data_IF_105744063127
#
_entry.id   IF_105744063127
#
_cell.length_a   1.000
_cell.length_b   1.000
_cell.length_c   1.000
_cell.angle_alpha   90.00
_cell.angle_beta   90.00
_cell.angle_gamma   90.00
#
_symmetry.space_group_name_H-M   'P 1'
#
loop_
_entity.id
_entity.type
_entity.pdbx_description
1 polymer ?
#
# COMPACT_ATOMS: atom_id res chain seq x y z
N UNK A 1 30.27 34.19 -23.03
CA UNK A 1 29.83 34.32 -24.22
C UNK A 1 29.21 32.73 -24.27
N UNK A 2 27.86 33.09 -23.75
CA UNK A 2 27.05 31.28 -24.00
C UNK A 2 26.54 31.44 -24.57
N UNK A 3 26.93 30.06 -25.84
CA UNK A 3 25.64 30.20 -27.04
C UNK A 3 24.61 29.76 -26.24
N UNK A 4 23.31 30.06 -27.14
CA UNK A 4 21.76 29.47 -27.25
C UNK A 4 21.80 28.46 -28.25
N UNK A 5 21.44 27.18 -27.56
CA UNK A 5 21.10 26.23 -28.58
C UNK A 5 19.32 26.57 -28.64
N UNK A 6 19.24 26.82 -30.05
CA UNK A 6 17.71 26.36 -30.22
C UNK A 6 17.22 25.58 -30.18
N UNK A 7 15.56 25.48 -29.40
CA UNK A 7 14.98 24.65 -29.48
C UNK A 7 14.24 23.52 -30.46
N UNK A 8 14.87 22.18 -31.01
CA UNK A 8 14.25 21.87 -32.02
C UNK A 8 12.74 21.07 -31.18
N UNK A 9 11.88 21.61 -31.75
CA UNK A 9 10.31 21.36 -31.60
C UNK A 9 10.41 19.48 -31.81
N UNK A 10 10.54 19.01 -30.43
CA UNK A 10 10.16 17.36 -30.45
C UNK A 10 8.39 17.69 -29.58
N UNK A 11 7.91 16.85 -31.26
CA UNK A 11 6.47 16.55 -30.77
C UNK A 11 6.33 15.40 -29.54
N UNK A 12 5.49 15.62 -28.77
CA UNK A 12 5.54 14.77 -27.55
C UNK A 12 5.13 13.45 -28.19
N UNK A 13 5.31 12.12 -26.88
CA UNK A 13 5.38 11.10 -27.85
C UNK A 13 3.60 10.34 -27.51
N UNK A 14 3.17 11.47 -27.05
CA UNK A 14 1.93 10.95 -26.72
C UNK A 14 0.58 11.37 -27.78
N UNK A 15 -0.73 10.52 -28.72
CA UNK A 15 -1.51 10.82 -29.61
C UNK A 15 -2.33 11.83 -28.83
N UNK A 16 -2.61 12.92 -29.39
CA UNK A 16 -3.81 14.21 -29.23
C UNK A 16 -4.94 13.03 -28.98
N UNK A 17 -5.97 13.81 -28.18
CA UNK A 17 -7.53 13.59 -27.91
C UNK A 17 -8.38 13.26 -29.30
N UNK A 18 -7.87 13.79 -30.41
CA UNK A 18 -8.80 14.08 -31.49
C UNK A 18 -7.97 13.16 -32.79
N UNK A 19 -7.32 12.16 -32.58
CA UNK A 19 -6.55 11.30 -33.54
C UNK A 19 -7.61 10.55 -33.69
N UNK A 20 -7.63 10.34 -35.15
CA UNK A 20 -8.93 9.44 -35.56
C UNK A 20 -8.45 7.70 -35.64
N UNK A 21 -7.63 7.75 -34.86
CA UNK A 21 -7.20 5.73 -34.39
C UNK A 21 -7.61 5.86 -33.34
N UNK A 22 -8.16 6.94 -32.81
CA UNK A 22 -8.83 6.61 -31.38
C UNK A 22 -10.27 6.39 -31.02
N UNK A 23 -10.98 6.39 -32.11
CA UNK A 23 -12.69 6.66 -32.62
C UNK A 23 -13.36 5.05 -33.54
N UNK A 24 -13.00 4.11 -33.08
CA UNK A 24 -12.71 2.86 -33.12
C UNK A 24 -14.46 2.53 -33.01
N UNK A 25 -15.09 1.71 -33.64
CA UNK A 25 -16.36 0.60 -32.60
C UNK A 25 -15.55 -0.68 -32.14
N UNK A 26 -14.32 -0.54 -32.29
CA UNK A 26 -13.92 -2.05 -31.57
C UNK A 26 -13.33 -1.38 -30.16
N UNK A 27 -13.54 -0.48 -29.16
CA UNK A 27 -13.16 -0.24 -28.09
C UNK A 27 -14.69 -0.88 -27.33
N UNK A 28 -15.57 -0.70 -27.66
CA UNK A 28 -16.89 -1.10 -27.04
C UNK A 28 -17.29 -2.52 -26.73
N UNK A 29 -16.62 -3.38 -27.77
CA UNK A 29 -16.80 -4.61 -27.39
C UNK A 29 -16.15 -5.92 -26.96
N UNK A 30 -15.21 -5.07 -26.17
CA UNK A 30 -13.92 -5.95 -25.55
C UNK A 30 -13.89 -5.82 -24.22
N UNK A 31 -14.88 -5.40 -23.65
CA UNK A 31 -15.62 -4.86 -21.93
C UNK A 31 -16.69 -6.76 -21.47
N UNK A 32 -15.48 -7.67 -20.80
CA UNK A 32 -16.14 -8.76 -20.32
C UNK A 32 -15.82 -9.85 -20.50
N UNK A 33 -15.07 -9.91 -21.97
CA UNK A 33 -14.71 -11.08 -22.26
C UNK A 33 -13.04 -11.48 -22.05
N UNK A 34 -12.89 -12.68 -21.26
CA UNK A 34 -11.59 -13.17 -20.60
C UNK A 34 -10.44 -13.67 -21.70
N UNK A 35 -9.47 -12.65 -22.16
CA UNK A 35 -8.60 -13.37 -22.90
C UNK A 35 -7.61 -14.26 -22.21
N UNK A 36 -8.06 -15.87 -22.18
CA UNK A 36 -7.37 -17.05 -21.11
C UNK A 36 -6.12 -17.25 -21.84
N UNK A 37 -6.06 -17.07 -23.23
CA UNK A 37 -4.46 -17.36 -23.66
C UNK A 37 -3.26 -16.25 -23.09
N UNK A 38 -3.67 -15.15 -23.40
CA UNK A 38 -3.14 -13.86 -23.03
C UNK A 38 -2.78 -13.72 -21.61
N UNK A 39 -3.89 -14.03 -20.75
CA UNK A 39 -3.86 -14.05 -19.46
C UNK A 39 -3.09 -15.27 -18.51
N UNK A 40 -2.88 -16.26 -19.08
CA UNK A 40 -2.32 -17.64 -19.18
C UNK A 40 -0.53 -16.91 -19.47
N UNK A 41 -0.16 -16.32 -20.47
CA UNK A 41 0.90 -16.40 -21.15
C UNK A 41 1.03 -15.24 -20.31
N UNK A 42 1.24 -14.21 -19.53
CA UNK A 42 1.23 -12.93 -18.93
C UNK A 42 2.01 -13.73 -18.02
N UNK A 43 0.77 -14.37 -17.05
CA UNK A 43 1.32 -14.57 -15.79
C UNK A 43 2.11 -15.77 -15.78
N UNK A 44 2.99 -16.78 -16.82
CA UNK A 44 3.61 -17.65 -16.71
C UNK A 44 5.29 -16.94 -16.94
N UNK A 45 5.10 -16.05 -17.74
CA UNK A 45 6.10 -14.56 -18.20
C UNK A 45 6.67 -13.71 -16.34
N UNK A 46 5.57 -13.36 -16.45
CA UNK A 46 5.90 -12.74 -15.11
C UNK A 46 6.67 -13.48 -13.61
N UNK A 47 5.64 -14.54 -13.38
CA UNK A 47 6.41 -15.15 -12.36
C UNK A 47 7.55 -16.25 -13.14
N UNK A 48 8.24 -16.09 -14.24
CA UNK A 48 9.04 -16.95 -14.44
C UNK A 48 10.68 -15.67 -14.16
N UNK A 49 9.83 -14.15 -14.51
CA UNK A 49 10.77 -13.01 -14.59
C UNK A 49 11.20 -12.57 -12.76
N UNK A 50 10.26 -13.00 -12.05
CA UNK A 50 10.82 -12.65 -10.59
C UNK A 50 11.55 -13.78 -10.00
N UNK A 51 12.80 -13.29 -8.96
CA UNK A 51 13.27 -14.36 -8.01
C UNK A 51 12.50 -14.36 -6.90
N UNK A 52 13.07 -15.20 -5.94
CA UNK A 52 12.13 -15.25 -5.00
C UNK A 52 12.45 -14.01 -4.08
N UNK A 53 14.08 -13.10 -3.85
CA UNK A 53 14.64 -12.07 -3.04
C UNK A 53 13.65 -11.00 -3.54
N UNK A 54 13.06 -10.96 -4.86
CA UNK A 54 11.85 -9.72 -5.12
C UNK A 54 10.83 -9.56 -4.81
N UNK A 55 10.65 -10.88 -4.24
CA UNK A 55 9.50 -11.05 -3.04
C UNK A 55 9.06 -11.17 -1.70
N UNK A 56 10.69 -11.03 -1.55
CA UNK A 56 10.85 -10.78 -0.03
C UNK A 56 10.86 -12.94 0.85
N UNK A 57 10.77 -13.63 -0.61
CA UNK A 57 11.26 -15.08 0.48
C UNK A 57 12.62 -15.02 -0.10
N UNK A 58 12.72 -16.54 0.59
CA UNK A 58 14.31 -16.98 1.12
C UNK A 58 14.61 -18.08 -0.22
N UNK A 59 15.71 -17.92 -1.01
CA UNK A 59 16.26 -18.29 -1.96
C UNK A 59 16.95 -20.02 -1.41
N UNK A 60 16.12 -21.05 -1.74
CA UNK A 60 16.12 -22.15 -0.67
C UNK A 60 17.29 -22.87 -1.49
N UNK A 61 18.49 -23.80 -1.08
CA UNK A 61 19.48 -24.06 -1.42
C UNK A 61 19.72 -25.45 -2.67
N UNK A 62 18.69 -25.92 -3.14
CA UNK A 62 18.48 -26.92 -4.04
C UNK A 62 17.25 -26.33 -5.93
N UNK A 63 17.42 -25.18 -5.62
CA UNK A 63 16.36 -24.36 -6.66
C UNK A 63 16.70 -25.08 -7.77
N UNK A 64 15.71 -25.55 -9.08
CA UNK A 64 15.62 -25.66 -9.88
C UNK A 64 15.46 -24.87 -11.14
N UNK A 65 14.56 -24.27 -10.89
CA UNK A 65 13.44 -23.29 -11.33
C UNK A 65 14.32 -21.93 -11.15
N UNK A 66 14.07 -21.27 -12.45
CA UNK A 66 15.14 -19.65 -12.41
C UNK A 66 14.49 -18.74 -11.84
N UNK A 67 12.27 -18.86 -12.36
CA UNK A 67 11.52 -17.38 -11.34
C UNK A 67 10.62 -18.19 -10.19
N UNK A 68 10.08 -17.84 -10.19
CA UNK A 68 8.66 -18.27 -8.85
C UNK A 68 8.22 -19.72 -9.13
N UNK A 69 8.17 -20.39 -7.88
CA UNK A 69 7.06 -21.70 -7.88
C UNK A 69 5.90 -21.38 -7.86
N UNK A 70 5.00 -21.86 -8.90
CA UNK A 70 3.34 -21.52 -8.39
C UNK A 70 2.88 -21.88 -7.39
N UNK A 71 3.82 -22.84 -6.21
CA UNK A 71 3.10 -22.96 -4.69
C UNK A 71 3.75 -21.00 -3.98
N UNK A 72 4.40 -20.64 -4.55
CA UNK A 72 4.99 -19.57 -3.62
C UNK A 72 4.39 -18.48 -4.37
N UNK A 73 3.82 -18.31 -5.62
CA UNK A 73 2.93 -17.20 -6.21
C UNK A 73 1.92 -17.04 -5.63
N UNK A 74 1.34 -18.61 -5.36
CA UNK A 74 0.07 -18.95 -4.73
C UNK A 74 0.15 -17.94 -3.49
N UNK A 75 0.69 -18.69 -2.61
CA UNK A 75 0.93 -18.37 -1.51
C UNK A 75 1.04 -16.77 -1.50
N UNK A 76 1.75 -16.47 -2.34
CA UNK A 76 1.57 -14.20 -1.90
C UNK A 76 0.82 -13.56 -2.30
N UNK A 77 -0.60 -14.37 -3.20
CA UNK A 77 -1.70 -14.01 -4.01
C UNK A 77 -2.66 -14.45 -2.94
N UNK A 78 -2.41 -14.84 -1.63
CA UNK A 78 -3.28 -15.87 -0.53
C UNK A 78 -4.94 -16.69 -1.44
N UNK A 79 -4.12 -17.34 -2.50
CA UNK A 79 -4.38 -18.24 -3.35
C UNK A 79 -4.53 -19.39 -3.52
N UNK A 80 -5.09 -20.50 -3.27
CA UNK A 80 -4.86 -21.82 -3.64
C UNK A 80 -3.88 -22.38 -4.87
N UNK A 81 -2.72 -23.46 -4.94
CA UNK A 81 -2.03 -23.47 -5.76
C UNK A 81 -2.41 -24.13 -7.24
N UNK A 82 -3.40 -24.89 -6.65
CA UNK A 82 -4.17 -25.57 -8.01
C UNK A 82 -4.84 -24.26 -8.83
N UNK A 83 -5.37 -23.23 -7.59
CA UNK A 83 -6.57 -22.16 -8.73
C UNK A 83 -5.24 -21.50 -9.63
N UNK A 84 -4.35 -21.17 -8.95
CA UNK A 84 -3.40 -20.42 -9.57
C UNK A 84 -2.89 -21.28 -11.01
N UNK A 85 -2.79 -22.82 -10.47
CA UNK A 85 -2.36 -23.61 -12.01
C UNK A 85 -3.04 -23.97 -12.90
N UNK A 86 -4.51 -23.59 -12.61
CA UNK A 86 -5.68 -24.01 -13.59
C UNK A 86 -5.02 -22.07 -14.83
N UNK A 87 -5.43 -21.12 -13.92
CA UNK A 87 -5.04 -19.85 -14.65
C UNK A 87 -4.10 -20.20 -15.56
N UNK A 88 -2.88 -20.57 -15.10
CA UNK A 88 -2.16 -20.49 -16.07
C UNK A 88 -1.80 -21.88 -17.39
N UNK A 89 -2.90 -22.71 -17.04
CA UNK A 89 -3.19 -23.54 -18.26
C UNK A 89 -4.30 -23.14 -18.76
N UNK A 90 -5.01 -22.37 -18.24
CA UNK A 90 -6.15 -21.41 -19.72
C UNK A 90 -7.55 -22.15 -19.19
N UNK A 91 -7.61 -22.76 -17.91
CA UNK A 91 -9.06 -23.61 -17.12
C UNK A 91 -9.01 -22.64 -16.20
N UNK A 92 -10.81 -23.30 -15.76
CA UNK A 92 -11.35 -22.52 -14.91
C UNK A 92 -12.09 -21.25 -14.65
N UNK A 93 -12.75 -21.11 -14.08
CA UNK A 93 -13.48 -19.89 -14.01
C UNK A 93 -13.41 -18.72 -14.90
N UNK A 94 -13.54 -17.19 -14.94
CA UNK A 94 -13.09 -16.43 -14.53
C UNK A 94 -12.63 -15.57 -13.21
N UNK A 95 -12.05 -15.20 -13.22
CA UNK A 95 -11.03 -14.41 -12.10
C UNK A 95 -11.87 -13.63 -11.45
N UNK A 96 -12.09 -13.07 -10.12
CA UNK A 96 -12.74 -12.38 -9.43
C UNK A 96 -11.83 -10.65 -9.53
N UNK A 97 -12.08 -9.38 -9.73
CA UNK A 97 -11.48 -8.45 -10.02
C UNK A 97 -10.66 -8.53 -8.35
N UNK A 98 -10.92 -9.06 -7.56
CA UNK A 98 -10.32 -9.11 -5.93
C UNK A 98 -8.98 -10.06 -6.39
N UNK A 99 -9.40 -11.25 -6.99
CA UNK A 99 -8.10 -12.36 -7.39
C UNK A 99 -7.21 -11.33 -8.14
N UNK A 100 -7.69 -10.97 -9.36
CA UNK A 100 -6.93 -9.94 -10.41
C UNK A 100 -5.91 -8.89 -9.75
N UNK A 101 -6.88 -8.44 -8.59
CA UNK A 101 -5.63 -7.30 -7.89
C UNK A 101 -5.05 -8.07 -6.69
N UNK A 102 -4.92 -8.94 -5.92
CA UNK A 102 -4.16 -10.07 -5.32
C UNK A 102 -2.67 -10.38 -6.31
N UNK A 103 -3.13 -10.99 -7.60
CA UNK A 103 -2.15 -11.92 -8.34
C UNK A 103 -1.29 -9.83 -8.67
N UNK A 104 -2.07 -8.92 -8.99
CA UNK A 104 -0.95 -8.06 -9.66
C UNK A 104 0.11 -7.41 -8.15
N UNK A 105 -0.40 -7.55 -7.16
CA UNK A 105 0.36 -7.33 -5.77
C UNK A 105 1.27 -8.59 -5.87
N UNK A 106 1.20 -9.07 -5.65
CA UNK A 106 1.83 -10.57 -5.24
C UNK A 106 2.97 -10.78 -6.42
N UNK A 107 2.83 -10.36 -7.63
CA UNK A 107 3.75 -10.69 -8.63
C UNK A 107 4.46 -8.74 -8.88
N UNK A 108 4.20 -7.80 -7.57
CA UNK A 108 4.46 -6.98 -7.67
C UNK A 108 4.84 -6.18 -9.58
N UNK A 109 3.33 -6.23 -10.15
CA UNK A 109 3.47 -5.68 -11.09
C UNK A 109 3.31 -3.98 -10.94
N UNK A 110 3.49 -3.39 -11.87
CA UNK A 110 3.44 -1.89 -12.75
C UNK A 110 2.31 -1.53 -12.38
N UNK A 111 1.45 -0.12 -12.14
CA UNK A 111 0.26 0.11 -12.98
C UNK A 111 -0.03 -0.33 -14.56
N UNK A 112 0.73 -0.29 -15.18
CA UNK A 112 0.69 -0.61 -16.60
C UNK A 112 0.39 -2.35 -16.74
N UNK A 113 1.48 -2.96 -16.38
CA UNK A 113 1.46 -3.90 -16.12
C UNK A 113 -0.35 -4.83 -15.50
N UNK A 114 -0.32 -4.29 -14.36
CA UNK A 114 -2.01 -4.63 -13.46
C UNK A 114 -2.89 -4.06 -14.54
N UNK A 115 -2.93 -3.07 -15.15
CA UNK A 115 -3.92 -2.60 -15.58
C UNK A 115 -4.23 -3.66 -16.85
N UNK A 116 -2.95 -4.01 -17.89
CA UNK A 116 -3.12 -5.54 -19.17
C UNK A 116 -3.62 -6.38 -18.24
N UNK A 117 -3.01 -6.34 -17.01
CA UNK A 117 -3.76 -8.23 -16.57
C UNK A 117 -5.27 -7.97 -16.35
N UNK A 118 -6.08 -6.83 -15.39
CA UNK A 118 -7.65 -6.55 -15.44
C UNK A 118 -7.98 -7.09 -16.83
N UNK A 119 -7.53 -6.01 -17.84
CA UNK A 119 -8.25 -6.15 -19.43
C UNK A 119 -8.17 -7.61 -19.71
N UNK A 120 -7.24 -8.24 -19.55
CA UNK A 120 -6.58 -9.59 -19.60
C UNK A 120 -7.59 -10.79 -19.54
N UNK A 121 -7.97 -10.17 -18.17
CA UNK A 121 -9.24 -11.30 -17.11
C UNK A 121 -10.53 -10.69 -17.99
N UNK A 122 -10.99 -9.68 -18.59
CA UNK A 122 -12.16 -8.93 -18.92
C UNK A 122 -12.87 -8.33 -17.77
N UNK A 123 -11.68 -7.65 -17.12
CA UNK A 123 -11.98 -6.45 -16.09
C UNK A 123 -11.73 -4.80 -16.99
N UNK A 124 -12.21 -4.37 -16.17
CA UNK A 124 -11.94 -2.50 -16.18
C UNK A 124 -10.73 -2.65 -15.39
N UNK A 125 -9.87 -1.96 -15.45
CA UNK A 125 -8.77 -1.91 -14.55
C UNK A 125 -9.51 -0.71 -13.55
N UNK A 126 -9.00 -0.39 -11.98
CA UNK A 126 -8.92 0.40 -11.12
C UNK A 126 -8.71 1.91 -11.82
N UNK A 127 -9.58 2.77 -11.62
CA UNK A 127 -9.19 4.22 -11.81
C UNK A 127 -7.81 4.27 -10.86
N UNK A 128 -6.87 5.03 -11.40
CA UNK A 128 -5.76 5.23 -11.23
C UNK A 128 -5.89 6.47 -10.45
N UNK A 129 -5.43 6.64 -9.48
CA UNK A 129 -5.53 7.64 -8.29
C UNK A 129 -4.97 6.76 -6.43
N UNK A 130 -5.57 8.22 -6.00
CA UNK A 130 -5.11 8.28 -4.47
C UNK A 130 -5.23 7.21 -3.77
N UNK A 131 -6.39 6.13 -4.16
CA UNK A 131 -7.49 5.46 -2.99
C UNK A 131 -7.01 4.21 -3.51
N UNK A 132 -5.66 3.75 -4.13
CA UNK A 132 -5.72 2.03 -4.64
C UNK A 132 -5.22 1.29 -3.58
N UNK A 133 -5.28 0.50 -3.36
CA UNK A 133 -4.38 -0.40 -2.47
C UNK A 133 -3.53 -1.08 -3.22
N UNK A 134 -2.85 -0.72 -4.83
CA UNK A 134 -1.84 -1.13 -5.35
C UNK A 134 -0.83 -0.56 -4.87
N UNK A 135 -0.27 -1.01 -4.21
CA UNK A 135 1.49 -0.69 -3.89
C UNK A 135 2.07 -0.27 -4.77
N UNK A 136 3.43 0.19 -4.99
CA UNK A 136 4.34 0.06 -6.64
C UNK A 136 5.12 -0.84 -6.31
N UNK A 137 5.63 -1.73 -7.08
CA UNK A 137 7.03 -2.30 -7.22
C UNK A 137 8.24 -1.67 -6.84
N UNK A 138 8.63 -0.39 -6.77
CA UNK A 138 9.51 -0.25 -6.15
C UNK A 138 9.36 0.09 -4.68
N UNK A 139 8.54 0.36 -4.06
CA UNK A 139 8.45 0.73 -2.47
C UNK A 139 7.87 -1.10 -1.76
N UNK A 140 7.06 -2.06 -2.54
CA UNK A 140 7.51 -3.27 -2.15
C UNK A 140 8.89 -3.82 -1.89
N UNK A 141 9.81 -3.89 -2.99
CA UNK A 141 11.22 -4.16 -3.30
C UNK A 141 11.61 -3.51 -1.63
N UNK A 142 11.93 -2.06 -1.52
CA UNK A 142 12.25 -1.95 -0.15
C UNK A 142 11.47 -2.36 0.88
N UNK A 143 10.27 -2.37 1.27
CA UNK A 143 9.74 -2.65 2.47
C UNK A 143 9.90 -4.40 2.63
N UNK A 144 10.28 -5.15 1.27
CA UNK A 144 10.40 -6.65 1.58
C UNK A 144 11.50 -6.87 2.00
N UNK A 145 12.89 -5.95 1.95
CA UNK A 145 14.27 -5.97 2.85
C UNK A 145 14.27 -5.55 4.23
N UNK A 146 12.89 -4.91 4.32
CA UNK A 146 13.12 -4.26 6.17
C UNK A 146 12.78 -5.67 6.75
N UNK A 147 13.31 -6.87 6.88
CA UNK A 147 13.32 -7.93 7.65
C UNK A 147 13.48 -7.65 8.94
N UNK A 148 14.12 -7.06 9.82
CA UNK A 148 14.24 -6.71 11.23
C UNK A 148 13.81 -5.08 11.99
N UNK A 149 13.35 -4.45 11.22
CA UNK A 149 12.83 -3.23 10.92
C UNK A 149 11.17 -2.71 11.40
N UNK A 150 10.50 -2.23 12.36
CA UNK A 150 9.42 -2.09 11.96
C UNK A 150 8.68 -0.96 11.01
N UNK A 151 8.14 -1.72 10.16
CA UNK A 151 7.55 -0.70 8.95
C UNK A 151 6.04 -0.80 8.76
N UNK A 152 5.50 0.21 7.81
CA UNK A 152 4.14 -0.28 7.63
C UNK A 152 3.82 1.13 6.38
N UNK A 153 3.37 0.51 5.32
CA UNK A 153 2.71 0.87 4.05
C UNK A 153 1.57 1.74 4.25
N UNK A 154 1.11 2.78 4.08
CA UNK A 154 -0.43 3.35 4.30
C UNK A 154 -0.70 4.19 3.22
N UNK A 155 -2.15 4.27 3.12
CA UNK A 155 -2.60 5.24 2.22
C UNK A 155 -2.67 6.95 2.66
N UNK A 156 -3.09 8.13 2.08
CA UNK A 156 -2.99 9.09 2.26
C UNK A 156 -3.84 9.31 3.09
N UNK A 157 -5.24 8.91 3.65
CA UNK A 157 -6.00 8.24 4.80
C UNK A 157 -5.51 7.84 5.60
N UNK A 158 -4.26 7.04 5.99
CA UNK A 158 -3.22 6.71 7.29
C UNK A 158 -4.20 4.64 7.09
N UNK A 159 -4.81 4.37 5.76
CA UNK A 159 -5.24 2.82 5.87
C UNK A 159 -4.01 2.04 5.96
N UNK A 160 -3.97 1.15 6.24
CA UNK A 160 -2.74 0.09 6.71
C UNK A 160 -2.93 -0.70 5.52
N UNK A 161 -2.16 -0.92 4.58
CA UNK A 161 -1.79 -1.99 3.40
C UNK A 161 -0.81 -3.24 3.90
N UNK A 162 0.31 -2.83 4.39
CA UNK A 162 1.42 -3.87 4.45
C UNK A 162 1.94 -3.29 5.82
N UNK A 163 2.35 -4.56 6.62
CA UNK A 163 3.01 -4.19 8.01
C UNK A 163 4.16 -5.56 8.02
N UNK A 164 5.43 -4.85 8.40
CA UNK A 164 6.37 -5.90 8.13
C UNK A 164 6.11 -6.57 10.13
N UNK A 165 6.54 -7.93 9.74
CA UNK A 165 6.68 -8.69 11.32
C UNK A 165 6.92 -8.29 12.95
N UNK A 166 7.46 -7.22 13.10
CA UNK A 166 8.27 -6.96 13.67
C UNK A 166 7.20 -4.88 13.80
N UNK A 167 6.71 -4.56 12.41
CA UNK A 167 5.79 -3.77 12.85
C UNK A 167 4.38 -4.08 13.67
N UNK A 168 3.86 -5.77 12.99
CA UNK A 168 2.60 -6.01 13.73
C UNK A 168 3.05 -6.62 15.19
N UNK A 169 4.14 -7.04 15.71
CA UNK A 169 5.23 -6.79 17.15
C UNK A 169 4.75 -5.63 17.67
N UNK A 170 4.97 -4.40 17.34
CA UNK A 170 5.16 -3.43 17.85
C UNK A 170 3.38 -2.38 17.77
N UNK A 171 2.54 -2.23 17.27
CA UNK A 171 1.49 -1.67 16.99
C UNK A 171 0.10 -3.15 17.18
N UNK A 172 0.00 -4.41 16.76
CA UNK A 172 -0.54 -5.21 16.36
C UNK A 172 -0.65 -5.21 15.02
N UNK A 173 -1.78 -5.94 14.44
CA UNK A 173 -2.42 -6.28 12.80
C UNK A 173 -3.69 -5.34 12.53
N UNK A 174 -2.78 -4.53 11.78
CA UNK A 174 -3.57 -3.24 11.40
C UNK A 174 -4.25 -3.93 10.40
N UNK A 175 -3.30 -4.75 9.28
CA UNK A 175 -3.89 -5.19 8.34
C UNK A 175 -5.41 -6.13 8.67
N UNK A 176 -5.77 -6.90 9.74
CA UNK A 176 -6.51 -6.80 9.73
C UNK A 176 -8.31 -6.47 9.59
N UNK A 177 -8.54 -5.00 9.87
CA UNK A 177 -9.28 -3.77 9.94
C UNK A 177 -9.86 -3.64 8.40
N UNK A 178 -11.01 -3.31 8.66
CA UNK A 178 -12.00 -3.29 7.02
C UNK A 178 -12.82 -2.02 7.31
N UNK A 179 -13.43 -1.79 6.19
CA UNK A 179 -13.55 -0.28 5.94
C UNK A 179 -12.97 0.92 6.51
N UNK A 180 -13.85 1.68 7.02
CA UNK A 180 -13.34 2.73 7.36
C UNK A 180 -12.28 2.50 8.64
N UNK A 181 -12.62 1.77 9.37
CA UNK A 181 -11.32 1.36 10.46
C UNK A 181 -9.70 0.83 10.23
N UNK A 182 -9.48 0.62 8.87
CA UNK A 182 -8.46 0.68 8.34
C UNK A 182 -7.30 1.59 8.64
N UNK A 183 -7.78 2.85 8.43
CA UNK A 183 -7.47 4.12 8.65
C UNK A 183 -7.02 4.60 10.44
N UNK A 184 -5.49 4.79 10.82
CA UNK A 184 -5.91 4.86 11.92
C UNK A 184 -6.51 6.16 12.43
N UNK A 185 -6.16 7.42 11.54
CA UNK A 185 -6.91 8.50 11.78
C UNK A 185 -8.53 8.13 12.46
N UNK A 186 -9.18 7.44 11.37
CA UNK A 186 -10.44 7.29 12.19
C UNK A 186 -10.49 6.33 13.31
N UNK A 187 -9.60 5.51 13.16
CA UNK A 187 -9.95 4.82 14.97
C UNK A 187 -9.24 5.49 16.03
N UNK A 188 -8.64 5.98 15.65
CA UNK A 188 -8.12 7.45 17.03
C UNK A 188 -9.25 8.22 17.22
N UNK A 189 -10.35 8.04 16.16
CA UNK A 189 -11.53 9.24 16.61
C UNK A 189 -12.48 8.43 17.44
N UNK A 190 -12.59 6.93 16.82
CA UNK A 190 -14.00 5.91 17.40
C UNK A 190 -13.56 4.76 18.03
N UNK A 191 -12.23 4.84 18.44
CA UNK A 191 -11.92 3.79 19.19
C UNK A 191 -10.84 3.58 20.12
N UNK A 192 -11.12 4.30 21.27
CA UNK A 192 -10.71 4.51 22.98
C UNK A 192 -8.80 3.96 23.25
N UNK A 193 -9.46 2.69 22.72
CA UNK A 193 -7.70 1.48 23.05
C UNK A 193 -6.71 2.12 21.84
N UNK A 194 -7.19 2.64 21.10
CA UNK A 194 -5.80 3.19 19.94
C UNK A 194 -4.99 3.85 20.64
N UNK A 195 -5.83 4.81 21.56
CA UNK A 195 -4.52 5.86 21.86
C UNK A 195 -3.92 5.07 23.58
N UNK A 196 -4.58 4.35 23.73
CA UNK A 196 -3.57 3.54 25.47
C UNK A 196 -1.85 3.52 24.20
N UNK A 197 -1.94 3.55 23.13
CA UNK A 197 -0.38 2.56 22.71
C UNK A 197 0.66 3.94 22.49
N UNK A 198 -0.09 5.36 23.17
CA UNK A 198 0.49 6.71 23.07
C UNK A 198 0.58 6.99 24.79
N UNK A 199 1.89 7.96 24.92
CA UNK A 199 1.54 8.76 26.26
C UNK A 199 0.46 9.78 25.91
N UNK A 200 -0.72 10.15 27.28
CA UNK A 200 -1.53 11.11 27.15
C UNK A 200 -0.79 12.19 26.99
N UNK A 201 0.42 13.19 26.92
CA UNK A 201 0.97 14.32 26.51
C UNK A 201 0.81 14.06 25.26
N UNK A 202 1.27 13.62 24.44
CA UNK A 202 0.76 13.47 23.09
C UNK A 202 -0.54 13.69 22.43
N UNK A 203 -1.23 13.16 22.97
CA UNK A 203 -3.01 13.01 22.46
C UNK A 203 -3.33 13.90 21.81
N UNK A 204 -3.27 14.96 22.58
CA UNK A 204 -3.51 16.77 21.35
C UNK A 204 -2.82 16.84 20.42
N UNK A 205 -1.69 16.25 20.03
CA UNK A 205 -1.10 16.74 19.08
C UNK A 205 -1.60 15.66 17.52
N UNK A 206 -1.61 14.22 18.24
CA UNK A 206 -1.78 13.13 17.18
C UNK A 206 -3.13 13.60 16.94
N UNK A 207 -4.53 14.28 17.53
CA UNK A 207 -5.96 14.78 17.18
C UNK A 207 -5.95 15.78 15.73
N UNK A 208 -5.17 17.06 16.47
CA UNK A 208 -4.85 17.66 15.72
C UNK A 208 -4.13 17.25 14.25
N UNK A 209 -2.78 16.96 14.41
CA UNK A 209 -1.98 16.24 13.78
C UNK A 209 -3.59 15.28 12.20
N UNK A 210 -3.80 14.66 12.98
CA UNK A 210 -5.04 13.82 12.19
C UNK A 210 -5.85 14.54 11.06
N UNK A 211 -6.59 15.49 12.19
CA UNK A 211 -7.93 16.61 11.50
C UNK A 211 -6.83 16.89 10.67
N UNK A 212 -5.91 17.75 10.29
CA UNK A 212 -4.51 18.56 9.40
C UNK A 212 -4.57 17.79 8.24
N UNK A 213 -4.16 16.22 8.73
CA UNK A 213 -3.64 15.37 7.32
C UNK A 213 -4.97 15.53 6.61
N UNK A 214 -5.93 14.98 7.79
CA UNK A 214 -7.48 14.31 6.44
C UNK A 214 -7.62 15.76 5.63
N UNK A 215 -7.68 17.28 6.10
CA UNK A 215 -8.21 18.41 5.48
C UNK A 215 -7.29 18.60 4.58
N UNK A 216 -6.18 18.03 4.43
CA UNK A 216 -4.77 18.03 3.47
C UNK A 216 -5.38 17.42 2.45
N UNK A 217 -5.71 16.27 2.79
CA UNK A 217 -6.50 15.42 1.65
C UNK A 217 -7.56 15.41 0.92
N UNK A 218 -8.55 16.34 1.64
CA UNK A 218 -9.50 16.70 1.25
C UNK A 218 -9.66 18.13 0.38
N UNK A 219 -8.95 18.69 0.75
CA UNK A 219 -8.59 20.33 -0.26
C UNK A 219 -8.13 19.27 -1.51
N UNK A 220 -6.78 18.40 -1.32
CA UNK A 220 -6.40 17.73 -2.58
C UNK A 220 -6.91 17.29 -3.44
N UNK A 221 -8.22 16.33 -3.28
CA UNK A 221 -9.27 15.62 -3.79
C UNK A 221 -10.65 15.92 -4.35
N UNK A 222 -10.76 17.03 -3.36
CA UNK A 222 -12.07 17.71 -3.39
C UNK A 222 -13.25 16.71 -3.00
N UNK A 223 -14.71 17.74 -2.67
CA UNK A 223 -15.78 17.32 -2.16
C UNK A 223 -16.53 15.65 -2.27
N UNK A 224 -16.22 15.56 -3.82
CA UNK A 224 -16.39 14.30 -4.18
C UNK A 224 -15.39 13.26 -3.96
N UNK A 225 -14.79 13.05 -2.84
CA UNK A 225 -13.70 12.38 -2.24
C UNK A 225 -13.16 11.18 -1.44
N UNK A 226 -13.27 10.09 -1.42
CA UNK A 226 -13.20 9.43 0.19
C UNK A 226 -12.84 10.61 1.30
N UNK A 227 -11.95 11.34 1.19
CA UNK A 227 -11.03 11.80 2.17
C UNK A 227 -12.92 12.59 2.57
N UNK A 228 -13.73 13.49 1.67
CA UNK A 228 -14.64 14.55 1.97
C UNK A 228 -15.48 13.17 2.94
N UNK A 229 -15.56 12.03 2.18
CA UNK A 229 -16.61 11.02 2.73
C UNK A 229 -16.43 10.62 4.22
N UNK A 230 -14.72 10.77 4.89
CA UNK A 230 -14.17 10.37 5.75
C UNK A 230 -14.40 11.78 7.14
N UNK A 231 -14.59 13.01 6.32
CA UNK A 231 -14.21 13.98 7.07
C UNK A 231 -16.04 14.11 7.81
N UNK A 232 -16.94 13.74 6.59
CA UNK A 232 -18.68 13.62 6.72
C UNK A 232 -18.94 12.58 8.41
N UNK A 233 -18.20 11.44 8.20
CA UNK A 233 -18.28 10.30 9.31
C UNK A 233 -17.80 10.69 10.19
N UNK A 234 -16.61 10.81 10.29
CA UNK A 234 -15.86 11.38 11.73
C UNK A 234 -16.61 12.51 12.03
N UNK A 235 -16.98 13.42 11.61
CA UNK A 235 -17.96 14.74 12.01
C UNK A 235 -19.06 14.23 12.74
N UNK A 236 -19.32 13.17 12.55
CA UNK A 236 -20.92 12.61 12.77
C UNK A 236 -21.02 11.23 13.90
N UNK A 237 -19.56 11.02 14.01
CA UNK A 237 -19.23 9.98 14.82
C UNK A 237 -18.28 10.36 16.03
N UNK A 238 -17.43 11.22 16.07
CA UNK A 238 -16.91 12.20 17.05
C UNK A 238 -17.12 13.78 16.99
N UNK A 239 -17.03 13.63 18.29
CA UNK A 239 -17.39 15.69 19.05
C UNK A 239 -16.27 16.35 18.61
N UNK A 240 -15.12 15.34 19.25
CA UNK A 240 -13.96 15.74 19.32
C UNK A 240 -13.26 16.59 17.94
N UNK A 241 -13.28 15.26 16.94
CA UNK A 241 -13.25 15.62 15.34
C UNK A 241 -13.73 16.56 15.02
N UNK A 242 -15.40 16.66 15.12
CA UNK A 242 -16.01 17.93 14.50
C UNK A 242 -15.99 19.09 15.26
N UNK A 243 -15.37 19.17 16.49
CA UNK A 243 -14.55 20.61 16.86
C UNK A 243 -13.20 20.95 16.72
N UNK A 244 -12.76 20.22 16.58
CA UNK A 244 -11.47 20.56 15.54
C UNK A 244 -10.98 20.60 14.22
N UNK A 245 -12.26 20.21 13.41
CA UNK A 245 -12.79 20.10 11.94
C UNK A 245 -13.00 21.44 11.58
N UNK A 246 -13.80 22.48 13.10
CA UNK A 246 -14.27 23.70 12.56
C UNK A 246 -13.19 24.44 12.92
N UNK A 247 -11.97 24.02 13.36
CA UNK A 247 -10.70 24.60 13.62
C UNK A 247 -9.82 25.19 12.39
N UNK A 248 -10.17 24.75 11.22
CA UNK A 248 -9.38 24.91 10.37
C UNK A 248 -8.14 24.98 10.19
N UNK A 249 -7.86 23.85 11.07
CA UNK A 249 -6.29 24.09 11.23
C UNK A 249 -5.36 23.18 9.93
N UNK A 250 -4.47 23.41 9.60
CA UNK A 250 -3.77 22.80 8.41
C UNK A 250 -2.40 23.03 8.31
N UNK A 251 -1.36 22.12 7.88
CA UNK A 251 -0.18 21.63 7.73
C UNK A 251 0.70 21.31 9.47
N UNK A 252 0.36 20.67 10.18
CA UNK A 252 0.71 20.06 11.03
C UNK A 252 1.34 18.49 10.80
N UNK A 253 2.54 18.73 10.79
CA UNK A 253 3.27 17.52 10.23
C UNK A 253 3.30 16.71 11.40
N UNK A 254 3.82 15.11 10.76
CA UNK A 254 4.12 14.26 11.68
C UNK A 254 5.72 14.72 12.65
N UNK A 255 5.82 14.51 14.04
CA UNK A 255 6.72 14.22 14.50
C UNK A 255 7.88 13.03 13.96
N UNK A 256 9.19 13.65 14.01
CA UNK A 256 10.35 12.63 13.43
C UNK A 256 10.23 11.47 14.78
N UNK A 257 10.53 12.07 15.60
CA UNK A 257 10.14 10.91 16.90
C UNK A 257 8.67 10.54 17.51
N UNK A 258 8.23 9.24 17.38
CA UNK A 258 6.87 8.54 18.09
C UNK A 258 7.33 7.97 19.50
N UNK A 259 6.56 8.47 20.25
CA UNK A 259 6.48 7.59 21.53
C UNK A 259 5.48 6.50 21.58
N UNK A 260 6.12 5.32 21.96
CA UNK A 260 4.73 4.52 22.70
C UNK A 260 4.80 3.98 23.43
N UNK A 261 3.54 3.21 24.34
CA UNK A 261 3.55 2.52 25.44
C UNK A 261 3.35 1.21 24.98
N UNK A 262 4.13 0.28 24.60
CA UNK A 262 4.13 -1.09 24.66
C UNK A 262 3.95 -1.56 26.15
N UNK A 263 2.28 -2.52 25.56
CA UNK A 263 2.54 -3.07 26.94
C UNK A 263 3.69 -4.46 27.25
N UNK A 264 4.07 -5.12 26.82
CA UNK A 264 5.26 -6.18 26.66
C UNK A 264 6.50 -5.29 27.32
N UNK A 265 7.02 -3.93 26.61
CA UNK A 265 8.55 -3.66 26.81
C UNK A 265 8.16 -2.24 27.21
N UNK A 266 7.44 -2.06 27.54
CA UNK A 266 6.77 -0.60 28.03
C UNK A 266 7.64 0.67 27.29
N UNK A 267 7.53 1.97 27.78
CA UNK A 267 7.87 2.82 27.02
C UNK A 267 9.13 2.91 25.33
N UNK A 268 8.91 3.17 24.54
CA UNK A 268 9.74 3.23 23.47
C UNK A 268 9.56 5.16 22.55
N UNK A 269 10.99 5.00 22.61
CA UNK A 269 11.27 6.38 21.29
C UNK A 269 11.78 5.99 19.89
N UNK A 270 11.18 5.93 18.83
CA UNK A 270 11.51 5.49 17.92
C UNK A 270 11.43 6.75 16.80
N UNK A 271 13.15 7.12 15.96
CA UNK A 271 12.94 7.77 14.89
C UNK A 271 11.52 7.05 13.95
N UNK A 272 10.58 7.75 13.32
CA UNK A 272 9.92 7.38 12.15
C UNK A 272 10.08 8.45 11.01
N UNK A 273 10.79 7.47 10.15
CA UNK A 273 11.06 8.27 8.56
C UNK A 273 9.99 7.50 7.67
N UNK A 274 9.55 9.00 6.76
CA UNK A 274 8.73 8.77 5.90
C UNK A 274 8.91 8.87 4.32
N UNK A 275 9.02 7.61 3.70
CA UNK A 275 9.27 7.92 2.40
C UNK A 275 7.91 7.90 1.56
N UNK A 276 7.67 8.83 0.51
CA UNK A 276 6.36 9.02 -0.38
C UNK A 276 6.72 8.20 -1.28
N UNK A 277 5.44 7.89 -2.19
CA UNK A 277 5.22 7.03 -3.54
C UNK A 277 4.37 8.27 -4.01
N UNK A 278 4.76 9.15 -4.55
CA UNK A 278 3.97 10.52 -5.69
C UNK A 278 2.72 9.71 -6.46
N UNK A 279 3.13 8.78 -7.33
CA UNK A 279 2.28 8.19 -8.19
C UNK A 279 0.90 7.39 -7.64
N UNK A 280 1.19 6.89 -6.51
CA UNK A 280 0.07 6.11 -5.39
C UNK A 280 -0.45 7.07 -4.46
N UNK A 281 0.12 8.17 -3.84
CA UNK A 281 -0.12 8.64 -2.69
C UNK A 281 -0.12 7.73 -1.32
N UNK A 282 0.68 6.88 -0.89
CA UNK A 282 1.19 5.54 -0.22
C UNK A 282 2.48 6.35 0.15
N UNK A 283 2.24 5.91 1.69
CA UNK A 283 3.62 6.41 2.47
C UNK A 283 4.17 4.54 2.99
N UNK A 284 5.40 5.21 3.03
CA UNK A 284 6.27 3.66 3.85
C UNK A 284 6.69 4.41 5.16
N UNK A 285 5.91 4.14 6.25
CA UNK A 285 6.69 4.09 7.53
C UNK A 285 7.87 3.67 8.18
N UNK A 286 8.88 4.11 8.57
CA UNK A 286 9.93 3.15 8.67
C UNK A 286 10.15 3.67 10.16
N UNK A 287 10.48 2.85 11.13
CA UNK A 287 10.49 2.91 12.30
C UNK A 287 11.94 2.48 13.01
N UNK A 288 12.83 3.73 13.52
CA UNK A 288 14.61 3.12 13.84
C UNK A 288 14.62 3.42 15.15
N UNK A 289 15.34 2.87 16.21
CA UNK A 289 15.91 3.16 17.90
C UNK A 289 17.32 3.92 16.93
N UNK A 290 17.71 4.70 18.13
CA UNK A 290 18.86 5.22 18.19
C UNK A 290 20.03 3.81 18.20
N UNK A 291 21.11 3.67 17.60
CA UNK A 291 21.92 2.57 18.58
C UNK A 291 21.96 2.60 20.17
N UNK A 292 22.09 1.40 20.79
CA UNK A 292 22.58 1.64 21.97
C UNK A 292 21.92 2.18 22.96
N UNK A 293 20.26 2.32 22.66
CA UNK A 293 19.60 3.27 23.25
C UNK A 293 18.59 2.41 23.94
N UNK A 294 17.89 2.39 25.21
CA UNK A 294 16.94 1.45 25.81
C UNK A 294 16.13 0.93 25.12
N UNK A 295 15.39 1.71 23.75
CA UNK A 295 14.24 1.74 22.95
C UNK A 295 15.05 0.69 21.46
N UNK A 296 16.31 0.81 21.23
CA UNK A 296 16.81 -0.03 20.53
C UNK A 296 16.74 -1.83 21.00
N UNK A 297 17.04 -1.55 22.23
CA UNK A 297 16.96 -3.29 23.12
C UNK A 297 16.06 -3.87 23.08
N UNK A 298 14.57 -2.95 23.26
CA UNK A 298 13.67 -3.25 23.34
C UNK A 298 12.75 -3.67 22.36
N UNK A 299 13.54 -2.94 20.51
CA UNK A 299 12.67 -3.22 19.83
C UNK A 299 13.40 -4.64 19.71
N UNK A 300 14.70 -5.07 20.28
CA UNK A 300 15.54 -6.41 19.87
C UNK A 300 14.58 -7.47 20.74
N UNK A 301 14.61 -7.14 21.67
CA UNK A 301 13.29 -7.59 22.28
C UNK A 301 12.04 -8.28 21.45
N UNK A 302 11.45 -7.20 21.43
CA UNK A 302 9.78 -7.68 20.63
C UNK A 302 10.54 -8.28 18.98
N UNK A 303 11.39 -8.30 18.65
CA UNK A 303 12.10 -9.22 17.38
C UNK A 303 12.07 -10.79 17.44
N UNK A 304 12.36 -11.12 19.01
CA UNK A 304 12.00 -12.29 19.53
C UNK A 304 10.94 -13.02 20.07
N UNK A 305 10.30 -12.13 20.89
CA UNK A 305 8.69 -12.04 21.84
C UNK A 305 7.92 -12.33 20.55
N UNK A 306 7.65 -11.09 19.71
CA UNK A 306 6.67 -10.71 19.04
C UNK A 306 6.58 -11.31 17.72
N UNK A 307 7.11 -12.38 17.39
CA UNK A 307 7.12 -13.70 16.05
C UNK A 307 5.89 -14.75 17.06
N UNK A 308 4.63 -14.69 16.48
CA UNK A 308 4.12 -16.33 16.73
C UNK A 308 4.91 -17.20 16.07
N UNK A 309 4.83 -18.30 16.42
CA UNK A 309 5.54 -19.31 16.07
C UNK A 309 4.41 -19.71 15.26
N UNK A 310 4.62 -20.58 14.05
CA UNK A 310 3.87 -20.77 12.62
C UNK A 310 2.93 -22.01 13.36
#
# INVERSE_FOLDING_TARGET
MWHVLESADLAPPYPRPDDPWLSGPAREKMTGMIDRAGLAAFLVRRRGALQPEDVGLPRGQRRRTTGLRREEVAALCHMSTDYYSRLERERGPQPSEQMIASIAQGLHLSLDERDHLFRLAGHQPPVRGASSDHISPGMLRIFDRLTDTPAEIVTELGETLRQTPLGVALVGDLCRYTGPSRSIGYRWFTDPSVRGLYPREDHEFYSRMYVSGLRGVFALRGPGSRAARFAELLTAESEEFGLLWNQHEVGIRPRDIKRYRHPEVGSLELNCQILLDPEQSHSLLVYTAVPGSESYEKLQLLSVVGVPSP
#
